data_IF_091027485511
#
_entry.id   IF_091027485511
#
_cell.length_a   1.000
_cell.length_b   1.000
_cell.length_c   1.000
_cell.angle_alpha   90.00
_cell.angle_beta   90.00
_cell.angle_gamma   90.00
#
_symmetry.space_group_name_H-M   'P 1'
#
loop_
_entity.id
_entity.type
_entity.pdbx_description
1 polymer ?
#
# COMPACT_ATOMS: atom_id res chain seq x y z
N UNK A 1 -10.62 47.08 -23.16
CA UNK A 1 -12.54 46.67 -23.79
C UNK A 1 -12.13 45.35 -24.69
N UNK A 2 -12.81 44.72 -23.73
CA UNK A 2 -14.08 43.60 -23.92
C UNK A 2 -14.83 43.40 -24.90
N UNK A 3 -14.30 41.69 -24.78
CA UNK A 3 -15.21 40.57 -25.85
C UNK A 3 -15.55 39.88 -24.37
N UNK A 4 -16.95 39.58 -23.71
CA UNK A 4 -17.79 38.34 -23.15
C UNK A 4 -17.75 37.32 -23.68
N UNK A 5 -17.28 36.36 -22.94
CA UNK A 5 -18.57 34.81 -24.20
C UNK A 5 -19.24 34.13 -22.85
N UNK A 6 -20.40 34.54 -21.58
CA UNK A 6 -21.34 33.31 -20.79
C UNK A 6 -21.73 32.89 -21.08
N UNK A 7 -22.14 31.65 -20.60
CA UNK A 7 -23.08 30.80 -20.55
C UNK A 7 -22.78 29.86 -21.47
N UNK A 8 -23.18 28.25 -20.73
CA UNK A 8 -24.25 27.93 -19.95
C UNK A 8 -24.57 26.35 -19.30
N UNK A 9 -25.12 26.28 -18.32
CA UNK A 9 -25.28 24.78 -17.29
C UNK A 9 -26.40 23.98 -18.06
N UNK A 10 -25.94 22.74 -18.51
CA UNK A 10 -27.01 21.68 -18.32
C UNK A 10 -26.81 20.61 -17.50
N UNK A 11 -27.07 20.48 -15.89
CA UNK A 11 -27.60 19.81 -15.26
C UNK A 11 -28.69 18.59 -16.02
N UNK A 12 -28.18 17.17 -16.34
CA UNK A 12 -28.88 16.17 -16.51
C UNK A 12 -28.84 15.24 -15.73
N UNK A 13 -29.39 14.63 -14.67
CA UNK A 13 -29.21 13.52 -14.11
C UNK A 13 -31.15 12.45 -14.80
N UNK A 14 -30.60 11.15 -14.58
CA UNK A 14 -31.23 10.51 -14.32
C UNK A 14 -31.98 9.48 -15.10
N UNK A 15 -32.25 7.76 -15.24
CA UNK A 15 -32.70 6.64 -15.13
C UNK A 15 -32.29 5.47 -15.93
N UNK A 16 -32.12 4.64 -15.24
CA UNK A 16 -32.36 3.45 -15.07
C UNK A 16 -32.91 2.35 -16.84
N UNK A 17 -32.70 1.51 -16.93
CA UNK A 17 -32.99 0.23 -17.31
C UNK A 17 -32.51 -0.64 -17.23
N UNK A 18 -33.25 -1.52 -16.55
CA UNK A 18 -33.57 -2.93 -16.22
C UNK A 18 -33.43 -3.81 -17.01
N UNK A 19 -32.22 -4.82 -17.29
CA UNK A 19 -32.51 -5.53 -18.38
C UNK A 19 -33.14 -7.57 -17.83
N UNK A 20 -34.01 -7.68 -17.79
CA UNK A 20 -34.50 -8.93 -17.40
C UNK A 20 -34.55 -9.41 -19.16
N UNK A 21 -34.40 -10.42 -19.56
CA UNK A 21 -34.58 -11.28 -20.36
C UNK A 21 -34.08 -13.00 -19.50
N UNK A 22 -35.19 -13.90 -19.00
CA UNK A 22 -36.07 -14.82 -19.35
C UNK A 22 -35.24 -15.88 -20.36
N UNK A 23 -35.17 -17.19 -19.52
CA UNK A 23 -35.58 -18.44 -20.04
C UNK A 23 -35.64 -19.58 -18.64
N UNK A 24 -36.83 -19.83 -18.67
CA UNK A 24 -37.05 -21.67 -18.02
C UNK A 24 -38.64 -21.88 -17.65
N UNK A 25 -39.20 -22.70 -18.25
CA UNK A 25 -40.89 -22.46 -17.54
C UNK A 25 -40.54 -24.15 -16.86
N UNK A 26 -41.14 -23.84 -15.63
CA UNK A 26 -41.63 -25.07 -14.92
C UNK A 26 -42.62 -24.72 -14.38
N UNK A 27 -43.86 -25.30 -14.57
CA UNK A 27 -45.33 -25.52 -13.93
C UNK A 27 -45.52 -26.10 -12.87
N UNK A 28 -46.35 -25.11 -12.44
CA UNK A 28 -46.93 -26.15 -11.07
C UNK A 28 -46.27 -25.74 -9.51
N UNK A 29 -46.79 -25.32 -8.50
CA UNK A 29 -47.73 -25.28 -7.49
C UNK A 29 -48.10 -24.59 -6.83
N UNK A 30 -49.46 -23.95 -6.79
CA UNK A 30 -50.12 -22.42 -6.03
C UNK A 30 -50.63 -23.41 -4.82
N UNK A 31 -50.47 -23.36 -3.15
CA UNK A 31 -51.72 -23.06 -3.18
C UNK A 31 -51.31 -21.68 -2.12
N UNK A 32 -52.94 -21.36 -2.12
CA UNK A 32 -53.53 -20.20 -1.41
C UNK A 32 -53.20 -20.29 -0.12
N UNK A 33 -53.89 -18.79 0.38
CA UNK A 33 -53.07 -18.55 1.83
C UNK A 33 -53.67 -17.96 3.04
N UNK A 34 -53.79 -18.24 4.42
CA UNK A 34 -54.19 -17.44 5.33
C UNK A 34 -53.76 -16.14 6.04
N UNK A 35 -54.19 -15.24 5.76
CA UNK A 35 -54.24 -13.98 5.70
C UNK A 35 -53.98 -12.89 7.64
N UNK A 36 -53.10 -12.79 8.33
CA UNK A 36 -52.42 -12.22 9.52
C UNK A 36 -51.53 -11.07 9.19
N UNK A 37 -52.19 -10.01 9.17
CA UNK A 37 -51.15 -8.53 9.45
C UNK A 37 -50.30 -8.65 11.09
N UNK A 38 -49.83 -7.54 11.30
CA UNK A 38 -49.37 -6.33 10.65
C UNK A 38 -47.70 -6.17 10.72
N UNK A 39 -47.17 -4.77 10.15
CA UNK A 39 -45.73 -4.70 9.60
C UNK A 39 -45.04 -4.98 11.13
N UNK A 40 -43.73 -5.64 11.33
CA UNK A 40 -42.32 -5.60 12.13
C UNK A 40 -41.39 -5.16 11.83
N UNK A 41 -40.78 -3.69 11.44
CA UNK A 41 -39.48 -3.08 10.69
C UNK A 41 -38.34 -3.83 12.05
N UNK A 42 -37.21 -4.82 11.53
CA UNK A 42 -36.52 -4.23 11.90
C UNK A 42 -35.31 -5.13 11.19
N UNK A 43 -33.95 -4.21 10.60
CA UNK A 43 -33.56 -3.64 11.05
C UNK A 43 -32.77 -5.16 12.17
N UNK A 44 -31.97 -5.70 11.66
CA UNK A 44 -30.72 -6.57 12.67
C UNK A 44 -29.59 -6.52 11.31
N UNK A 45 -29.24 -6.06 10.59
CA UNK A 45 -27.87 -6.26 10.12
C UNK A 45 -27.02 -6.37 11.45
N UNK A 46 -25.89 -6.95 11.74
CA UNK A 46 -24.87 -6.92 13.17
C UNK A 46 -24.01 -5.95 12.32
N UNK A 47 -23.94 -5.00 12.48
CA UNK A 47 -22.44 -4.01 12.25
C UNK A 47 -21.47 -4.46 13.53
N UNK A 48 -20.66 -6.00 13.13
CA UNK A 48 -19.53 -5.86 13.63
C UNK A 48 -18.58 -5.30 14.52
N UNK A 49 -17.70 -4.76 15.34
CA UNK A 49 -17.20 -4.03 15.51
C UNK A 49 -16.09 -4.12 15.82
N UNK A 50 -15.70 -5.70 14.66
CA UNK A 50 -14.09 -6.18 14.46
C UNK A 50 -13.30 -6.12 13.43
N UNK A 51 -14.06 -4.93 12.52
CA UNK A 51 -13.27 -4.65 11.57
C UNK A 51 -12.06 -3.87 11.02
N UNK A 52 -11.49 -2.84 12.35
CA UNK A 52 -10.14 -2.14 12.56
C UNK A 52 -8.97 -3.61 12.62
N UNK A 53 -9.45 -4.18 13.73
CA UNK A 53 -8.16 -4.88 14.01
C UNK A 53 -8.18 -6.42 12.72
N UNK A 54 -8.80 -6.88 11.81
CA UNK A 54 -8.56 -8.12 10.95
C UNK A 54 -8.87 -7.06 9.29
N UNK A 55 -8.40 -5.54 9.26
CA UNK A 55 -7.97 -5.08 8.40
C UNK A 55 -6.55 -5.02 8.55
N UNK A 56 -6.25 -4.59 9.61
CA UNK A 56 -4.53 -4.41 10.27
C UNK A 56 -3.77 -5.72 9.77
N UNK A 57 -4.36 -7.28 10.46
CA UNK A 57 -3.50 -8.48 10.33
C UNK A 57 -3.44 -8.77 8.91
N UNK A 58 -4.32 -8.21 8.02
CA UNK A 58 -4.40 -8.90 6.64
C UNK A 58 -3.47 -7.58 5.64
N UNK A 59 -3.42 -6.59 6.13
CA UNK A 59 -2.07 -5.44 5.19
C UNK A 59 -1.06 -5.99 6.06
N UNK A 60 -0.75 -6.47 7.23
CA UNK A 60 0.45 -7.42 7.54
C UNK A 60 0.63 -8.62 6.48
N UNK A 61 -0.57 -9.43 6.56
CA UNK A 61 0.41 -10.66 5.45
C UNK A 61 0.32 -10.35 3.70
N UNK A 62 -0.38 -9.46 3.69
CA UNK A 62 -0.01 -8.52 2.40
C UNK A 62 1.72 -8.03 2.01
N UNK A 63 2.47 -7.24 3.45
CA UNK A 63 3.38 -7.10 3.51
C UNK A 63 4.34 -8.36 3.89
N UNK A 64 3.92 -9.32 4.12
CA UNK A 64 4.73 -10.42 4.28
C UNK A 64 4.84 -11.19 2.72
N UNK A 65 4.16 -11.33 2.12
CA UNK A 65 3.64 -11.47 0.79
C UNK A 65 4.72 -10.86 0.31
N UNK A 66 4.56 -9.36 0.09
CA UNK A 66 5.30 -8.53 -1.07
C UNK A 66 6.78 -8.90 0.21
N UNK A 67 7.38 -8.86 1.10
CA UNK A 67 8.73 -9.28 1.60
C UNK A 67 9.26 -10.89 0.76
N UNK A 68 8.40 -11.94 0.92
CA UNK A 68 8.50 -12.93 0.22
C UNK A 68 8.97 -12.62 -1.08
N UNK A 69 8.35 -11.91 -1.98
CA UNK A 69 8.03 -12.20 -3.35
C UNK A 69 9.31 -11.05 -3.79
N UNK A 70 9.41 -9.82 -2.84
CA UNK A 70 10.88 -9.17 -3.05
C UNK A 70 12.62 -10.17 -3.13
N UNK A 71 12.27 -10.97 -2.12
CA UNK A 71 13.66 -11.84 -1.33
C UNK A 71 14.68 -12.11 -2.68
N UNK A 72 14.18 -12.49 -3.84
CA UNK A 72 14.96 -13.61 -4.94
C UNK A 72 15.56 -12.22 -5.35
N UNK A 73 14.55 -11.30 -5.52
CA UNK A 73 15.80 -9.63 -6.68
C UNK A 73 16.51 -9.13 -5.42
N UNK A 74 16.12 -9.45 -4.03
CA UNK A 74 16.58 -8.64 -3.15
C UNK A 74 18.68 -9.23 -3.04
N UNK A 75 17.97 -10.75 -2.47
CA UNK A 75 19.43 -11.48 -2.22
C UNK A 75 20.64 -11.55 -3.85
N UNK A 76 19.85 -11.12 -4.97
CA UNK A 76 20.89 -10.80 -5.77
C UNK A 76 21.89 -9.62 -5.73
N UNK A 77 21.19 -8.55 -5.28
CA UNK A 77 21.94 -7.35 -4.51
C UNK A 77 22.65 -7.35 -3.95
N UNK A 78 23.26 -8.70 -3.33
CA UNK A 78 24.27 -8.67 -2.00
C UNK A 78 25.48 -7.87 -2.24
N UNK A 79 25.95 -7.25 -1.25
CA UNK A 79 26.96 -6.24 -1.38
C UNK A 79 26.63 -5.09 -2.17
N UNK A 80 25.34 -4.89 -3.17
CA UNK A 80 25.18 -3.90 -3.63
C UNK A 80 24.73 -2.75 -3.24
N UNK A 81 24.59 -1.52 -3.35
CA UNK A 81 24.53 0.02 -3.15
C UNK A 81 22.55 -0.33 -3.65
N UNK A 82 21.40 -0.32 -2.96
CA UNK A 82 20.17 0.62 -3.72
C UNK A 82 19.96 1.69 -2.84
N UNK A 83 18.89 2.20 -3.64
CA UNK A 83 18.08 3.52 -3.12
C UNK A 83 16.70 3.30 -1.74
N UNK A 84 17.03 3.64 -0.68
CA UNK A 84 16.46 3.08 0.27
C UNK A 84 15.40 4.83 0.58
N UNK A 85 13.69 4.31 0.06
CA UNK A 85 12.97 5.36 0.00
C UNK A 85 12.23 5.59 1.35
N UNK A 86 11.86 4.30 2.44
CA UNK A 86 11.32 4.44 3.67
C UNK A 86 11.92 3.55 4.45
N UNK A 87 11.98 3.87 5.75
CA UNK A 87 11.78 2.41 6.72
C UNK A 87 10.91 2.91 7.57
N UNK A 88 9.43 1.91 8.22
CA UNK A 88 8.56 2.04 9.22
C UNK A 88 8.55 0.76 10.04
N UNK A 89 7.97 0.93 10.94
CA UNK A 89 8.16 0.44 12.20
C UNK A 89 6.42 0.19 12.72
N UNK A 90 5.19 -0.82 12.80
CA UNK A 90 4.47 -0.58 13.77
C UNK A 90 4.70 -0.03 14.80
N UNK A 91 4.23 0.48 15.48
CA UNK A 91 4.05 1.09 16.88
C UNK A 91 5.20 2.33 16.84
N UNK A 92 5.72 2.89 15.83
CA UNK A 92 6.49 3.80 16.09
C UNK A 92 6.11 5.43 16.27
N UNK A 93 6.40 5.82 17.61
CA UNK A 93 5.80 6.61 18.07
C UNK A 93 7.10 7.92 17.57
N UNK A 94 8.38 7.55 17.02
CA UNK A 94 9.16 8.82 16.70
C UNK A 94 8.81 10.03 15.56
N UNK A 95 7.80 10.27 15.60
CA UNK A 95 6.90 10.97 14.70
C UNK A 95 5.83 11.47 15.02
N UNK A 96 5.20 12.43 14.45
CA UNK A 96 3.80 12.92 15.04
C UNK A 96 2.46 12.09 14.70
N UNK A 97 3.07 10.68 13.83
CA UNK A 97 1.86 9.82 13.52
C UNK A 97 2.42 8.25 14.22
N UNK A 98 1.19 7.31 14.73
CA UNK A 98 1.48 6.20 14.92
C UNK A 98 1.33 6.11 13.51
N UNK A 99 2.30 4.65 13.17
CA UNK A 99 2.14 3.77 12.30
C UNK A 99 1.58 2.13 12.19
N UNK A 100 0.59 1.99 11.76
CA UNK A 100 0.18 0.60 11.85
C UNK A 100 0.56 -0.52 10.06
N UNK A 101 0.32 -1.47 10.32
CA UNK A 101 0.79 -2.16 9.09
C UNK A 101 0.08 -1.77 7.62
N UNK A 102 -1.98 -1.45 8.28
CA UNK A 102 -2.19 -0.60 6.70
C UNK A 102 -1.68 0.21 6.35
N UNK A 103 -0.87 1.47 7.29
CA UNK A 103 -0.61 2.41 6.95
C UNK A 103 0.84 2.32 5.81
N UNK A 104 1.71 1.24 6.58
CA UNK A 104 2.93 1.15 5.74
C UNK A 104 2.54 0.26 4.50
N UNK A 105 1.59 -0.38 4.54
CA UNK A 105 1.07 -0.91 3.01
C UNK A 105 0.69 0.51 2.32
N UNK A 106 -0.46 1.22 2.75
CA UNK A 106 -0.70 2.32 1.80
C UNK A 106 0.57 3.11 1.21
N UNK A 107 1.02 3.11 2.36
CA UNK A 107 3.07 4.56 1.98
C UNK A 107 3.67 3.59 0.78
N UNK A 108 3.70 2.09 0.65
CA UNK A 108 4.26 1.16 0.22
C UNK A 108 3.72 1.12 -1.73
N UNK A 109 2.57 1.30 -1.39
CA UNK A 109 1.68 1.19 -2.62
C UNK A 109 1.90 2.41 -3.55
N UNK A 110 2.05 3.72 -2.64
CA UNK A 110 1.52 5.41 -2.73
C UNK A 110 3.37 5.65 -3.81
N UNK A 111 4.06 5.18 -2.82
CA UNK A 111 5.39 4.98 -3.41
C UNK A 111 5.65 4.35 -4.75
N UNK A 112 4.67 3.24 -4.44
CA UNK A 112 5.27 2.43 -5.93
C UNK A 112 4.53 2.81 -7.57
N UNK A 113 2.80 3.69 -7.17
CA UNK A 113 3.19 4.58 -7.95
C UNK A 113 3.84 5.90 -8.74
N UNK A 114 4.36 6.51 -7.64
CA UNK A 114 4.93 7.52 -7.64
C UNK A 114 6.77 7.16 -8.28
N UNK A 115 6.70 5.78 -7.80
CA UNK A 115 8.90 5.38 -8.17
C UNK A 115 9.13 4.52 -8.90
N UNK A 116 8.18 3.84 -9.56
CA UNK A 116 8.01 2.05 -10.13
C UNK A 116 8.49 1.38 -9.41
N UNK A 117 8.85 0.28 -9.94
CA UNK A 117 8.93 -0.90 -9.26
C UNK A 117 9.85 -0.71 -8.06
N UNK A 118 9.44 -1.45 -7.14
CA UNK A 118 9.59 -1.65 -5.62
C UNK A 118 9.89 -2.89 -5.38
N UNK A 119 10.86 -3.15 -3.85
CA UNK A 119 10.74 -3.83 -3.48
C UNK A 119 10.97 -3.72 -1.51
N UNK A 120 10.59 -4.53 -0.74
CA UNK A 120 10.88 -4.66 0.21
C UNK A 120 11.60 -5.42 1.24
N UNK A 121 11.96 -5.49 2.02
CA UNK A 121 12.77 -6.15 3.13
C UNK A 121 12.19 -6.05 4.47
N UNK A 122 12.73 -6.85 5.19
CA UNK A 122 12.26 -6.89 6.93
C UNK A 122 14.20 -6.60 7.52
N UNK A 123 14.22 -5.48 7.96
CA UNK A 123 15.63 -5.08 8.42
C UNK A 123 16.30 -5.93 9.84
N UNK A 124 15.32 -7.22 10.12
CA UNK A 124 16.07 -7.92 11.07
C UNK A 124 17.05 -9.02 10.00
N UNK A 125 16.51 -9.43 9.06
CA UNK A 125 16.94 -10.17 7.95
C UNK A 125 18.63 -9.66 7.54
N UNK A 126 19.16 -8.67 7.69
CA UNK A 126 20.26 -7.96 6.84
C UNK A 126 20.62 -8.06 8.10
N UNK A 127 22.21 -7.87 8.09
CA UNK A 127 23.70 -7.33 9.30
C UNK A 127 23.75 -5.74 8.80
N UNK A 128 23.34 -5.32 7.72
CA UNK A 128 23.62 -4.00 7.33
C UNK A 128 22.83 -2.90 8.23
N UNK A 129 21.46 -3.15 8.70
CA UNK A 129 20.92 -2.95 9.73
C UNK A 129 21.21 -2.75 10.78
N UNK A 130 21.20 -1.69 11.53
CA UNK A 130 21.72 -1.53 12.65
C UNK A 130 20.56 -1.64 13.58
N UNK A 131 19.57 -1.11 13.38
CA UNK A 131 17.97 -1.48 14.22
C UNK A 131 17.06 -2.44 12.95
N UNK A 132 16.13 -2.78 13.82
CA UNK A 132 15.60 -4.55 13.84
C UNK A 132 14.09 -4.34 14.22
N UNK A 133 13.27 -4.94 13.01
CA UNK A 133 11.67 -4.69 13.25
C UNK A 133 11.32 -3.80 12.16
N UNK A 134 12.00 -3.31 11.21
CA UNK A 134 11.93 -1.99 9.97
C UNK A 134 11.28 -2.64 8.76
N UNK A 135 9.74 -2.51 8.15
CA UNK A 135 9.56 -2.72 7.23
C UNK A 135 10.45 -1.92 6.36
N UNK A 136 11.47 -2.32 5.09
CA UNK A 136 11.89 -1.06 4.05
C UNK A 136 11.93 -1.30 2.78
N UNK A 137 11.16 0.00 2.73
CA UNK A 137 11.23 -0.09 1.29
C UNK A 137 12.30 0.59 0.08
N UNK A 138 12.52 -0.02 -0.84
CA UNK A 138 13.66 0.38 -1.59
C UNK A 138 13.53 -0.05 -3.51
N UNK A 139 14.15 1.24 -4.05
CA UNK A 139 14.07 0.41 -5.33
C UNK A 139 15.36 -0.67 -5.93
N UNK A 140 14.77 -1.48 -5.97
CA UNK A 140 15.72 -3.21 -6.45
C UNK A 140 17.02 -2.29 -7.92
N UNK A 141 17.38 -1.85 -7.79
CA UNK A 141 18.74 -1.21 -8.68
C UNK A 141 19.68 -1.28 -7.41
N UNK A 142 20.85 -2.30 -7.94
CA UNK A 142 22.17 -2.20 -7.27
C UNK A 142 22.80 -1.32 -7.75
N UNK A 143 23.98 -0.98 -7.11
CA UNK A 143 25.04 0.17 -7.78
C UNK A 143 26.29 -0.52 -6.91
N UNK A 144 27.13 -0.19 -7.33
CA UNK A 144 28.48 -0.73 -6.81
C UNK A 144 29.13 0.46 -6.09
N UNK A 145 28.64 1.45 -5.94
CA UNK A 145 28.96 2.49 -4.84
C UNK A 145 27.67 3.67 -4.53
N UNK A 146 27.58 4.37 -3.74
CA UNK A 146 26.47 5.08 -3.61
C UNK A 146 26.15 6.08 -3.81
N UNK A 147 26.88 6.76 -4.48
CA UNK A 147 26.40 8.20 -5.52
C UNK A 147 25.41 7.68 -6.39
N UNK A 148 25.54 6.62 -7.32
CA UNK A 148 24.38 6.82 -8.98
C UNK A 148 23.00 6.44 -7.99
N UNK A 149 22.85 5.56 -6.21
CA UNK A 149 21.58 5.42 -5.57
C UNK A 149 21.41 6.91 -5.10
N UNK A 150 22.59 8.03 -4.45
CA UNK A 150 22.31 9.20 -4.10
C UNK A 150 21.38 10.36 -5.35
N UNK A 151 22.40 9.93 -6.79
CA UNK A 151 21.95 11.02 -7.61
C UNK A 151 20.01 10.48 -7.99
N UNK A 152 19.83 9.14 -7.97
CA UNK A 152 18.34 8.94 -8.38
C UNK A 152 17.46 9.73 -6.91
N UNK A 153 17.69 9.53 -6.22
CA UNK A 153 17.44 10.66 -4.64
C UNK A 153 17.11 11.38 -5.24
N UNK A 154 18.02 12.27 -5.82
CA UNK A 154 18.13 13.89 -6.16
C UNK A 154 17.37 13.92 -7.59
N UNK A 155 17.05 13.31 -8.52
CA UNK A 155 16.21 13.40 -9.49
C UNK A 155 14.92 12.87 -9.38
N UNK A 156 14.58 12.38 -7.99
CA UNK A 156 12.92 12.14 -7.22
C UNK A 156 12.95 13.61 -6.74
N UNK A 157 13.92 14.53 -6.37
CA UNK A 157 13.70 15.53 -5.17
C UNK A 157 13.35 14.95 -3.84
N UNK A 158 14.05 14.06 -3.48
CA UNK A 158 14.09 14.00 -2.04
C UNK A 158 15.05 13.97 -0.90
N UNK A 159 14.71 14.82 -0.03
CA UNK A 159 16.02 15.56 1.28
C UNK A 159 16.52 14.17 1.47
N UNK A 160 17.33 14.16 2.63
CA UNK A 160 18.16 13.24 2.81
C UNK A 160 17.41 12.67 4.26
N UNK A 161 16.17 12.54 4.81
CA UNK A 161 15.75 11.69 5.96
C UNK A 161 14.45 11.52 4.73
N UNK A 162 14.31 11.40 3.65
CA UNK A 162 13.62 10.77 2.70
C UNK A 162 13.84 10.06 1.45
N UNK A 163 15.47 9.97 1.57
CA UNK A 163 16.13 9.26 0.63
C UNK A 163 17.59 9.04 0.33
N UNK A 164 18.04 7.64 0.84
CA UNK A 164 19.51 7.72 1.21
C UNK A 164 19.83 6.37 0.55
N UNK A 165 21.23 6.20 0.24
CA UNK A 165 21.86 5.18 -0.13
C UNK A 165 22.18 4.05 0.47
N UNK A 166 22.29 2.66 0.74
CA UNK A 166 21.82 1.72 1.77
C UNK A 166 22.52 0.55 0.56
N UNK A 167 23.75 -0.09 1.87
CA UNK A 167 24.13 -1.31 1.11
C UNK A 167 23.34 -2.65 1.54
N UNK A 168 23.55 -3.32 0.67
CA UNK A 168 22.80 -4.79 1.14
C UNK A 168 23.62 -5.75 1.63
N UNK A 169 23.55 -6.27 3.02
CA UNK A 169 24.77 -7.60 3.30
C UNK A 169 23.92 -8.16 4.61
N UNK A 170 24.37 -8.99 4.27
CA UNK A 170 24.27 -10.34 5.11
C UNK A 170 25.46 -10.69 5.89
N UNK A 171 26.47 -10.32 5.83
CA UNK A 171 27.44 -10.63 6.41
C UNK A 171 28.47 -9.06 6.53
N UNK A 172 27.97 -8.18 6.28
CA UNK A 172 28.80 -6.80 6.96
C UNK A 172 27.67 -5.72 7.91
N UNK A 173 28.34 -6.00 8.85
CA UNK A 173 27.28 -4.98 9.51
C UNK A 173 26.96 -2.97 9.28
N UNK A 174 26.74 -3.11 10.05
CA UNK A 174 25.90 -1.87 9.77
C UNK A 174 26.83 -0.17 9.56
N UNK A 175 28.37 -0.34 9.93
CA UNK A 175 29.30 0.36 9.84
C UNK A 175 29.72 0.24 8.20
N UNK A 176 29.48 2.05 8.18
CA UNK A 176 29.35 2.11 6.39
C UNK A 176 28.56 1.71 5.13
N UNK A 177 27.11 1.16 5.97
CA UNK A 177 26.42 0.52 5.24
C UNK A 177 25.28 1.75 4.56
N UNK A 178 25.25 2.98 5.43
CA UNK A 178 24.76 3.80 4.74
C UNK A 178 25.03 5.21 4.51
N UNK A 179 24.89 5.60 3.38
CA UNK A 179 25.37 7.14 2.81
C UNK A 179 24.24 8.13 2.11
N UNK A 180 24.22 9.15 3.40
CA UNK A 180 22.93 10.02 3.33
C UNK A 180 23.82 11.10 2.27
N UNK A 181 22.86 12.31 1.86
CA UNK A 181 22.75 13.42 1.04
C UNK A 181 23.48 14.41 1.75
N UNK A 182 24.38 15.08 1.38
CA UNK A 182 24.85 16.34 1.66
C UNK A 182 24.19 17.29 2.36
#
# INVERSE_FOLDING_TARGET
MWLSAMAAIAVVALLITVGVVLLGPNKGVEPTPPQGKPATKSDDAPSSPDEPESTNEQAKSELETIVSDSKSELSALEEKWVVQLSAKQPNDNAGDEEWDYSKILKEYQDNEKTYGTLAMLKSEDWSSFRVKDYWVTVIPTGYDSPEPALKKCEEFKLDRDNCFAKRLSHTKGPDGSTKLRD
#
